data_IF_472845315229
#
_entry.id   IF_472845315229
#
_cell.length_a   1.000
_cell.length_b   1.000
_cell.length_c   1.000
_cell.angle_alpha   90.00
_cell.angle_beta   90.00
_cell.angle_gamma   90.00
#
_symmetry.space_group_name_H-M   'P 1'
#
loop_
_entity.id
_entity.type
_entity.pdbx_description
1 polymer ?
#
# COMPACT_ATOMS: atom_id res chain seq x y z
N UNK A 1 14.43 13.68 -36.09
CA UNK A 1 14.59 12.40 -35.71
C UNK A 1 14.78 11.02 -36.24
N UNK A 2 15.57 10.16 -35.43
CA UNK A 2 16.61 8.73 -36.42
C UNK A 2 14.97 8.09 -36.66
N UNK A 3 15.58 7.51 -38.01
CA UNK A 3 14.47 6.36 -38.46
C UNK A 3 14.53 4.77 -37.72
N UNK A 4 13.97 4.68 -36.58
CA UNK A 4 13.60 3.11 -36.01
C UNK A 4 13.11 1.90 -37.24
N UNK A 5 13.81 1.52 -37.68
CA UNK A 5 14.05 0.40 -38.47
C UNK A 5 13.73 -1.03 -37.62
N UNK A 6 12.64 -1.78 -37.28
CA UNK A 6 12.45 -2.84 -36.62
C UNK A 6 11.95 -3.65 -37.39
N UNK A 7 12.27 -4.92 -37.40
CA UNK A 7 11.84 -6.21 -37.76
C UNK A 7 10.72 -6.58 -36.92
N UNK A 8 9.62 -6.67 -37.28
CA UNK A 8 8.22 -7.00 -36.73
C UNK A 8 7.55 -8.36 -37.64
N UNK A 9 7.34 -9.53 -36.45
CA UNK A 9 6.50 -10.79 -36.73
C UNK A 9 5.55 -10.31 -37.49
N UNK A 10 5.14 -11.10 -38.97
CA UNK A 10 3.80 -11.23 -39.88
C UNK A 10 2.42 -10.97 -39.11
N UNK A 11 2.28 -11.58 -37.92
CA UNK A 11 1.15 -12.08 -37.40
C UNK A 11 0.83 -10.56 -36.37
N UNK A 12 2.04 -10.40 -35.91
CA UNK A 12 2.14 -8.54 -34.99
C UNK A 12 1.88 -7.34 -35.85
N UNK A 13 2.59 -7.60 -36.99
CA UNK A 13 2.18 -6.50 -37.92
C UNK A 13 0.63 -6.64 -38.43
N UNK A 14 0.22 -7.65 -38.80
CA UNK A 14 -1.53 -7.92 -38.98
C UNK A 14 -2.13 -7.28 -37.72
N UNK A 15 -1.84 -7.20 -36.79
CA UNK A 15 -2.55 -7.31 -35.47
C UNK A 15 -2.80 -5.45 -35.56
N UNK A 16 -1.35 -4.84 -35.62
CA UNK A 16 -1.07 -3.65 -35.80
C UNK A 16 -2.10 -3.16 -36.35
N UNK A 17 -2.12 -3.41 -38.04
CA UNK A 17 -2.33 -2.96 -38.97
C UNK A 17 -4.44 -2.89 -38.67
N UNK A 18 -4.49 -4.33 -37.93
CA UNK A 18 -6.10 -4.03 -37.50
C UNK A 18 -6.36 -3.13 -36.34
N UNK A 19 -5.50 -2.62 -35.66
CA UNK A 19 -5.74 -1.96 -34.71
C UNK A 19 -5.47 -0.29 -35.02
N UNK A 20 -4.66 0.01 -36.03
CA UNK A 20 -4.64 0.99 -36.90
C UNK A 20 -5.94 1.52 -37.66
N UNK A 21 -6.39 0.43 -38.19
CA UNK A 21 -7.63 0.68 -39.06
C UNK A 21 -8.51 0.90 -38.46
N UNK A 22 -9.24 0.45 -36.87
CA UNK A 22 -10.16 0.66 -36.16
C UNK A 22 -10.07 1.53 -35.57
N UNK A 23 -8.89 2.95 -35.80
CA UNK A 23 -8.58 3.85 -34.66
C UNK A 23 -8.65 5.05 -35.78
N UNK A 24 -8.79 4.72 -36.79
CA UNK A 24 -9.42 5.55 -38.29
C UNK A 24 -7.59 5.76 -38.35
N UNK A 25 -6.58 5.79 -38.14
CA UNK A 25 -5.14 6.46 -37.92
C UNK A 25 -4.23 5.26 -39.22
N UNK A 26 -2.80 5.96 -39.11
CA UNK A 26 -1.75 5.10 -40.10
C UNK A 26 -0.86 4.24 -38.87
N UNK A 27 -0.40 3.32 -39.59
CA UNK A 27 0.37 2.51 -38.48
C UNK A 27 1.27 2.81 -38.04
N UNK A 28 2.25 3.73 -38.52
CA UNK A 28 2.99 4.77 -38.28
C UNK A 28 2.46 5.78 -36.87
N UNK A 29 1.39 6.42 -36.92
CA UNK A 29 0.78 7.54 -35.77
C UNK A 29 0.40 6.29 -35.19
N UNK A 30 -0.09 4.82 -35.28
CA UNK A 30 -0.37 4.41 -34.48
C UNK A 30 0.21 3.55 -33.31
N UNK A 31 1.58 3.32 -33.75
CA UNK A 31 2.71 2.86 -32.99
C UNK A 31 3.56 4.12 -32.65
N UNK A 32 3.75 5.06 -33.01
CA UNK A 32 4.34 6.33 -32.37
C UNK A 32 3.50 6.80 -31.15
N UNK A 33 2.01 6.92 -31.10
CA UNK A 33 0.89 6.69 -29.77
C UNK A 33 1.37 5.86 -28.99
N UNK A 34 1.28 4.68 -29.34
CA UNK A 34 1.61 3.90 -28.26
C UNK A 34 3.06 3.44 -27.74
N UNK A 35 4.19 4.31 -28.34
CA UNK A 35 5.37 4.21 -27.64
C UNK A 35 5.15 5.77 -27.16
N UNK A 36 4.78 6.84 -27.09
CA UNK A 36 4.59 7.96 -26.72
C UNK A 36 4.08 7.41 -24.99
N UNK A 37 2.87 7.15 -25.45
CA UNK A 37 2.00 6.41 -23.75
C UNK A 37 2.95 5.63 -23.13
N UNK A 38 3.87 4.84 -23.89
CA UNK A 38 4.86 3.43 -23.04
C UNK A 38 5.86 4.57 -22.29
N UNK A 39 6.44 5.25 -22.85
CA UNK A 39 7.28 6.67 -22.55
C UNK A 39 6.64 7.43 -21.73
N UNK A 40 5.61 7.79 -21.62
CA UNK A 40 5.05 8.88 -20.88
C UNK A 40 4.98 8.23 -19.62
N UNK A 41 5.58 8.84 -18.31
CA UNK A 41 4.87 8.41 -16.74
C UNK A 41 3.30 8.39 -16.52
N UNK A 42 3.07 7.45 -16.14
CA UNK A 42 1.62 7.01 -15.85
C UNK A 42 1.82 7.53 -14.17
N UNK A 43 1.89 9.40 -14.57
CA UNK A 43 1.82 10.35 -13.14
C UNK A 43 0.84 9.70 -12.01
N UNK A 44 -0.26 8.88 -12.54
CA UNK A 44 -1.48 8.29 -11.26
C UNK A 44 -1.15 7.14 -10.98
N UNK A 45 -0.49 6.60 -11.40
CA UNK A 45 -0.06 5.11 -11.30
C UNK A 45 1.25 5.07 -9.99
N UNK A 46 2.05 6.02 -10.40
CA UNK A 46 3.02 6.56 -9.40
C UNK A 46 2.18 7.39 -7.98
N UNK A 47 1.83 8.22 -8.18
CA UNK A 47 0.99 8.49 -7.38
C UNK A 47 0.38 7.57 -6.41
N UNK A 48 -0.79 6.52 -6.90
CA UNK A 48 -0.80 5.62 -6.50
C UNK A 48 -0.10 4.42 -5.93
N UNK A 49 1.12 4.11 -6.61
CA UNK A 49 1.98 3.66 -5.64
C UNK A 49 2.69 4.08 -4.21
N UNK A 50 3.11 5.36 -4.26
CA UNK A 50 3.01 6.31 -3.06
C UNK A 50 2.33 6.35 -2.07
N UNK A 51 0.94 6.60 -2.56
CA UNK A 51 0.09 6.23 -1.58
C UNK A 51 -0.25 5.24 -0.77
N UNK A 52 -0.43 3.77 -1.77
CA UNK A 52 -0.22 2.30 -1.22
C UNK A 52 0.38 2.36 -0.15
N UNK A 53 2.26 2.87 -0.13
CA UNK A 53 2.86 2.36 0.44
C UNK A 53 3.17 3.16 1.98
N UNK A 54 2.35 4.35 1.92
CA UNK A 54 2.00 5.43 2.65
C UNK A 54 0.81 4.61 3.98
N UNK A 55 -0.03 4.25 3.06
CA UNK A 55 -1.10 3.67 3.65
C UNK A 55 -0.52 2.07 4.53
N UNK A 56 0.54 1.75 3.81
CA UNK A 56 0.91 0.50 4.44
C UNK A 56 1.90 0.80 5.45
N UNK A 57 2.59 1.72 5.76
CA UNK A 57 3.59 2.74 6.94
C UNK A 57 2.64 3.04 7.98
N UNK A 58 1.33 3.39 7.79
CA UNK A 58 0.52 3.80 8.72
C UNK A 58 -0.05 2.76 9.23
N UNK A 59 -0.38 1.92 8.25
CA UNK A 59 -1.21 0.67 8.75
C UNK A 59 -0.08 -0.03 9.96
N UNK A 60 1.14 -0.31 9.98
CA UNK A 60 2.07 -1.00 10.61
C UNK A 60 2.07 -0.08 12.13
N UNK A 61 2.58 1.47 11.78
CA UNK A 61 2.73 1.96 12.82
C UNK A 61 1.38 1.85 14.20
N UNK A 62 0.43 2.05 13.51
CA UNK A 62 -1.08 2.28 14.37
C UNK A 62 -1.16 0.35 14.76
N UNK A 63 -0.39 -0.76 14.19
CA UNK A 63 -0.29 -1.69 14.77
C UNK A 63 0.73 -2.24 16.06
N UNK A 64 2.01 -1.11 15.65
CA UNK A 64 2.57 -0.97 16.78
C UNK A 64 1.87 -0.18 18.51
N UNK A 65 1.48 0.29 17.95
CA UNK A 65 0.88 1.17 19.07
C UNK A 65 -0.24 0.62 19.75
N UNK A 66 -0.84 -0.27 18.92
CA UNK A 66 -2.11 -1.52 19.28
C UNK A 66 -1.61 -2.58 19.93
N UNK A 67 -0.26 -2.74 19.95
CA UNK A 67 -0.18 -3.99 20.93
C UNK A 67 0.76 -3.20 22.05
N UNK A 68 1.69 -2.45 22.17
CA UNK A 68 2.18 -1.53 23.03
C UNK A 68 1.09 -1.29 23.91
N UNK A 69 0.20 -0.69 23.61
CA UNK A 69 -1.25 -0.69 24.11
C UNK A 69 -1.73 -1.65 24.75
N UNK A 70 -1.69 -2.69 24.44
CA UNK A 70 -2.59 -4.04 24.65
C UNK A 70 -1.16 -4.44 26.11
N UNK A 71 -0.02 -4.49 26.11
CA UNK A 71 0.63 -4.38 27.08
C UNK A 71 1.08 -3.92 28.38
N UNK A 72 0.73 -2.77 27.94
CA UNK A 72 0.26 -1.08 28.89
C UNK A 72 -0.37 -1.48 29.79
N UNK A 73 -2.17 -1.64 28.99
CA UNK A 73 -3.04 -2.28 29.51
C UNK A 73 -2.93 -3.33 30.74
N UNK A 74 -2.03 -4.46 30.65
CA UNK A 74 -2.07 -5.84 30.80
C UNK A 74 -1.39 -5.36 32.43
N UNK A 75 -0.22 -4.67 32.46
CA UNK A 75 1.05 -4.00 33.39
C UNK A 75 -0.40 -3.06 34.26
N UNK A 76 -1.13 -2.38 34.00
CA UNK A 76 -2.05 -1.63 34.57
C UNK A 76 -2.48 -2.18 35.38
N UNK A 77 -4.03 -2.97 34.94
CA UNK A 77 -4.46 -3.98 35.23
C UNK A 77 -4.41 -4.87 36.39
N UNK A 78 -2.65 -5.18 36.52
CA UNK A 78 -1.74 -6.51 37.28
C UNK A 78 -1.23 -5.31 38.22
N UNK A 79 -0.94 -3.99 38.26
CA UNK A 79 -0.83 -3.12 39.67
C UNK A 79 -1.87 -2.85 40.09
N UNK A 80 -3.36 -2.81 39.91
CA UNK A 80 -4.35 -2.63 40.33
C UNK A 80 -5.00 -3.57 41.17
N UNK A 81 -4.94 -5.02 40.58
CA UNK A 81 -5.09 -6.67 41.02
C UNK A 81 -3.70 -6.89 42.42
N UNK A 82 -2.56 -6.07 42.35
CA UNK A 82 -2.16 -6.46 43.98
C UNK A 82 -2.27 -4.71 44.69
N UNK A 83 -2.77 -3.82 43.84
CA UNK A 83 -3.46 -2.84 44.78
C UNK A 83 -4.17 -2.95 45.90
N UNK A 84 -4.94 -3.78 44.86
CA UNK A 84 -6.61 -4.39 45.70
C UNK A 84 -6.83 -4.97 46.74
N UNK A 85 -5.28 -6.10 46.54
CA UNK A 85 -5.01 -7.33 47.58
C UNK A 85 -4.32 -6.53 48.68
N UNK A 86 -3.69 -5.67 48.59
CA UNK A 86 -2.77 -4.87 49.66
C UNK A 86 -4.12 -4.12 50.37
N UNK A 87 -4.54 -3.32 49.78
CA UNK A 87 -5.87 -2.74 50.93
C UNK A 87 -6.56 -3.72 51.37
N UNK A 88 -7.12 -4.33 50.46
CA UNK A 88 -7.94 -5.82 51.60
C UNK A 88 -6.99 -6.41 52.69
N UNK A 89 -6.16 -6.63 52.71
CA UNK A 89 -4.77 -6.72 54.11
C UNK A 89 -4.87 -5.79 54.84
N UNK A 90 -4.77 -4.47 54.28
CA UNK A 90 -5.38 -3.44 55.63
C UNK A 90 -6.79 -3.71 56.49
N UNK A 91 -7.73 -3.79 55.61
CA UNK A 91 -9.01 -3.69 55.80
C UNK A 91 -9.08 -4.64 57.19
N UNK A 92 -8.48 -6.29 56.18
CA UNK A 92 -8.52 -7.33 57.42
C UNK A 92 -7.80 -7.43 58.50
N UNK A 93 -6.71 -6.61 58.73
CA UNK A 93 -5.85 -6.20 60.13
C UNK A 93 -6.59 -5.30 61.19
N UNK A 94 -7.08 -3.89 60.42
CA UNK A 94 -7.86 -3.16 61.56
C UNK A 94 -9.03 -3.60 61.94
N UNK A 95 -10.07 -4.58 61.22
CA UNK A 95 -11.03 -5.28 61.88
C UNK A 95 -11.26 -5.98 62.27
N UNK A 96 -9.60 -6.89 62.95
CA UNK A 96 -9.44 -8.18 63.77
C UNK A 96 -8.66 -7.49 65.18
N UNK A 97 -8.13 -6.27 65.17
CA UNK A 97 -7.72 -5.43 66.25
C UNK A 97 -8.95 -4.78 66.98
#
# INVERSE_FOLDING_TARGET
MAEIKARVDPAIKKKIASMAKKKKMTQSAFINLHLERITTPNLFQEEKNRFEEMLRMHIEVFATFAKSNEELLKKITSIEGVLNREVQKVIEQEVNE
#
